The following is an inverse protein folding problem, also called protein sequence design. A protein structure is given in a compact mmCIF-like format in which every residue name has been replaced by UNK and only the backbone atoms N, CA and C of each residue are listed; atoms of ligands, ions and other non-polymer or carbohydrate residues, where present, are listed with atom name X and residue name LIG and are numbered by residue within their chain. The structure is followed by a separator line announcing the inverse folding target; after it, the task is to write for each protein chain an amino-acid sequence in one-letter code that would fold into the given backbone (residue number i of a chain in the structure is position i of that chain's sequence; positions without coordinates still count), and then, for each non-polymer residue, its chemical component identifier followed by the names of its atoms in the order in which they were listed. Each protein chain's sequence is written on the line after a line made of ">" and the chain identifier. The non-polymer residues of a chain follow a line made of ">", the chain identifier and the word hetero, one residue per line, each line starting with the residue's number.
data_IF_102058872147
#
_entry.id   IF_102058872147
#
_cell.length_a   1.000
_cell.length_b   1.000
_cell.length_c   1.000
_cell.angle_alpha   90.00
_cell.angle_beta   90.00
_cell.angle_gamma   90.00
#
_symmetry.space_group_name_H-M   'P 1'
#
loop_
_entity.id
_entity.type
_entity.pdbx_description
1 polymer ?
#
# COMPACT_ATOMS: atom_id res chain seq x y z
N UNK A 1 7.89 -8.70 -8.68
CA UNK A 1 7.37 -8.14 -9.27
C UNK A 1 9.06 -7.40 -10.26
N UNK A 2 8.36 -6.83 -11.20
CA UNK A 2 9.31 -6.54 -12.02
C UNK A 2 9.86 -5.44 -11.48
N UNK A 3 10.86 -4.46 -10.94
CA UNK A 3 11.25 -3.31 -10.46
C UNK A 3 11.38 -2.65 -11.93
N UNK A 4 10.63 -1.04 -11.86
CA UNK A 4 10.87 -0.16 -13.03
C UNK A 4 12.47 0.53 -13.23
N UNK A 5 12.81 0.24 -14.10
CA UNK A 5 14.16 0.99 -14.31
C UNK A 5 13.87 2.48 -14.64
N UNK A 6 15.09 3.09 -14.61
CA UNK A 6 15.14 4.97 -15.20
C UNK A 6 14.68 4.53 -16.64
N UNK A 7 15.37 3.58 -17.35
CA UNK A 7 14.88 3.31 -18.62
C UNK A 7 13.93 3.21 -18.88
N UNK A 8 12.71 2.43 -18.28
CA UNK A 8 11.70 2.12 -18.51
C UNK A 8 10.43 3.37 -18.24
N UNK A 9 11.34 3.81 -17.57
CA UNK A 9 11.21 5.52 -16.59
C UNK A 9 10.59 6.41 -17.88
N UNK A 10 12.12 6.58 -18.63
CA UNK A 10 12.03 7.42 -19.96
C UNK A 10 11.35 6.95 -21.28
N UNK A 11 10.91 5.56 -21.01
CA UNK A 11 10.48 5.11 -22.41
C UNK A 11 8.52 5.63 -22.05
N UNK A 12 8.53 5.29 -20.86
CA UNK A 12 6.73 5.76 -20.50
C UNK A 12 6.61 7.02 -20.73
N UNK A 13 7.37 7.92 -19.86
CA UNK A 13 7.56 9.68 -20.12
C UNK A 13 7.41 9.84 -21.38
N UNK A 14 8.07 9.35 -22.34
CA UNK A 14 8.05 9.65 -24.21
C UNK A 14 6.74 9.10 -24.71
N UNK A 15 6.40 7.87 -24.14
CA UNK A 15 5.32 7.45 -24.80
C UNK A 15 3.68 8.35 -24.60
N UNK A 16 4.18 8.48 -23.30
CA UNK A 16 2.60 9.77 -22.11
C UNK A 16 2.70 10.37 -23.11
N UNK A 17 4.00 11.35 -23.22
CA UNK A 17 3.93 12.64 -23.73
C UNK A 17 3.60 12.48 -25.04
N UNK A 18 3.45 11.68 -25.98
CA UNK A 18 3.26 12.01 -27.40
C UNK A 18 2.09 11.22 -27.26
N UNK A 19 1.55 10.55 -26.44
CA UNK A 19 -0.37 10.29 -26.48
C UNK A 19 -0.74 11.70 -26.16
N UNK A 20 -0.41 12.26 -24.86
CA UNK A 20 -0.93 13.72 -24.77
C UNK A 20 -1.19 14.87 -25.61
N UNK A 21 0.40 14.96 -26.22
CA UNK A 21 0.74 15.86 -27.89
C UNK A 21 -0.63 15.40 -28.27
N UNK A 22 -0.83 14.19 -28.94
CA UNK A 22 -1.33 14.10 -30.07
C UNK A 22 -2.89 13.97 -29.90
N UNK A 23 -3.40 13.98 -28.60
CA UNK A 23 -4.80 14.44 -28.19
C UNK A 23 -5.14 15.57 -28.15
N UNK A 24 -3.74 16.38 -27.11
CA UNK A 24 -3.56 17.94 -27.85
C UNK A 24 -3.78 18.38 -29.14
N UNK A 25 -3.30 18.13 -30.28
CA UNK A 25 -3.10 18.22 -31.09
C UNK A 25 -5.18 18.18 -31.54
N UNK A 26 -5.36 17.08 -31.62
CA UNK A 26 -6.44 16.97 -31.98
C UNK A 26 -7.56 17.52 -31.76
N UNK A 27 -7.73 17.91 -30.24
CA UNK A 27 -8.36 19.39 -29.74
C UNK A 27 -8.55 20.25 -30.08
N UNK A 28 -7.32 20.65 -30.52
CA UNK A 28 -6.59 22.13 -31.19
C UNK A 28 -7.51 21.80 -32.62
N UNK A 29 -7.33 20.94 -33.03
CA UNK A 29 -7.91 20.69 -34.83
C UNK A 29 -9.40 20.86 -34.34
N UNK A 30 -10.00 20.29 -33.75
CA UNK A 30 -11.17 20.08 -33.68
C UNK A 30 -12.08 21.71 -32.61
N UNK A 31 -11.36 22.37 -31.80
CA UNK A 31 -11.40 23.77 -31.65
C UNK A 31 -11.77 24.74 -32.66
N UNK A 32 -11.06 24.42 -33.08
CA UNK A 32 -10.38 25.89 -34.39
C UNK A 32 -11.54 25.16 -36.04
N UNK A 33 -12.28 23.98 -35.33
CA UNK A 33 -12.61 23.73 -37.19
C UNK A 33 -11.75 23.40 -37.89
N UNK A 34 -12.05 22.64 -39.08
CA UNK A 34 -10.79 22.05 -40.69
C UNK A 34 -10.17 23.51 -41.18
N UNK A 35 -10.90 25.07 -40.74
CA UNK A 35 -10.42 26.21 -41.20
C UNK A 35 -9.65 26.56 -40.52
N UNK A 36 -8.86 26.00 -39.30
CA UNK A 36 -7.83 26.51 -38.48
C UNK A 36 -6.67 25.97 -39.16
N UNK A 37 -5.54 26.84 -38.74
CA UNK A 37 -4.17 26.36 -38.86
C UNK A 37 -3.63 25.04 -38.32
N UNK A 38 -3.61 24.11 -39.27
CA UNK A 38 -3.35 23.12 -38.50
C UNK A 38 -1.60 23.21 -37.70
N UNK A 39 -0.60 23.91 -38.21
CA UNK A 39 0.62 23.60 -37.48
C UNK A 39 0.71 24.72 -36.26
N UNK A 40 -0.60 25.47 -36.28
CA UNK A 40 -0.97 26.13 -34.49
C UNK A 40 -1.06 25.14 -33.85
N UNK A 41 -2.26 23.86 -34.07
CA UNK A 41 -2.68 22.79 -33.56
C UNK A 41 -1.57 21.78 -32.98
N UNK A 42 -0.47 21.54 -34.65
CA UNK A 42 0.72 20.42 -33.79
C UNK A 42 1.52 21.63 -32.65
N UNK A 43 1.65 22.40 -32.89
CA UNK A 43 2.90 22.97 -32.00
C UNK A 43 2.22 23.36 -30.20
N UNK A 44 0.77 23.10 -30.26
CA UNK A 44 0.00 23.09 -28.93
C UNK A 44 0.35 21.94 -28.57
N UNK A 45 0.02 20.68 -29.58
CA UNK A 45 0.32 19.46 -28.75
C UNK A 45 1.97 18.88 -28.90
N UNK A 46 2.59 19.49 -29.50
CA UNK A 46 4.36 19.45 -29.02
C UNK A 46 4.42 19.99 -27.65
N UNK A 47 3.97 21.04 -27.45
CA UNK A 47 4.19 21.93 -26.26
C UNK A 47 3.69 21.32 -24.95
N UNK A 48 2.38 20.55 -24.92
CA UNK A 48 1.57 20.12 -23.72
C UNK A 48 2.06 18.47 -23.93
N UNK A 49 2.42 18.19 -24.88
CA UNK A 49 3.42 16.31 -24.87
C UNK A 49 4.58 16.64 -24.07
N UNK A 50 5.77 17.80 -24.43
CA UNK A 50 6.66 18.06 -23.89
C UNK A 50 6.52 18.44 -22.34
N UNK A 51 5.45 19.17 -22.41
CA UNK A 51 5.48 18.86 -20.99
C UNK A 51 4.90 18.10 -19.96
N UNK A 52 4.25 17.28 -20.39
CA UNK A 52 3.56 15.75 -20.21
C UNK A 52 4.87 14.77 -19.67
N UNK A 53 5.86 15.12 -20.81
CA UNK A 53 7.03 13.85 -20.58
C UNK A 53 7.41 14.39 -19.84
N UNK A 54 8.50 15.91 -19.51
CA UNK A 54 9.25 16.33 -18.44
C UNK A 54 8.81 16.44 -17.39
N UNK A 55 7.61 16.40 -16.82
CA UNK A 55 6.84 16.13 -16.03
C UNK A 55 6.66 14.65 -15.02
N UNK A 56 6.60 13.88 -16.19
CA UNK A 56 6.85 12.03 -15.96
C UNK A 56 8.06 11.76 -15.38
N UNK A 57 9.07 12.64 -16.44
CA UNK A 57 10.49 12.12 -16.33
C UNK A 57 10.57 12.74 -14.36
N UNK A 58 10.36 13.84 -14.26
CA UNK A 58 10.97 14.74 -13.28
C UNK A 58 10.69 14.12 -11.72
N UNK A 59 9.12 14.17 -11.75
CA UNK A 59 8.46 13.24 -10.91
C UNK A 59 9.03 11.77 -10.69
N UNK A 60 8.73 11.28 -11.55
CA UNK A 60 8.98 9.65 -11.62
C UNK A 60 10.07 9.38 -11.27
N UNK A 61 11.11 9.81 -12.20
CA UNK A 61 12.64 10.03 -11.68
C UNK A 61 12.67 10.80 -9.69
N UNK A 62 12.47 11.37 -9.53
CA UNK A 62 12.23 12.07 -8.39
C UNK A 62 11.92 11.03 -6.85
N UNK A 63 10.45 10.30 -7.84
CA UNK A 63 10.22 8.57 -7.23
C UNK A 63 10.92 7.56 -7.16
N UNK A 64 11.87 6.99 -7.96
CA UNK A 64 12.54 6.34 -8.34
C UNK A 64 13.67 6.92 -7.38
N UNK A 65 14.28 8.13 -7.29
CA UNK A 65 15.83 8.28 -6.15
C UNK A 65 15.32 8.03 -5.30
N UNK A 66 13.96 8.49 -4.42
CA UNK A 66 13.24 7.86 -2.84
C UNK A 66 13.27 6.97 -2.69
N UNK A 67 12.98 5.68 -3.66
CA UNK A 67 12.74 4.31 -3.75
C UNK A 67 14.12 3.84 -3.52
N UNK A 68 15.43 3.93 -4.02
CA UNK A 68 16.40 3.81 -4.16
C UNK A 68 16.92 3.73 -2.60
N UNK A 69 17.17 5.57 -2.44
CA UNK A 69 17.61 5.91 -1.73
C UNK A 69 16.96 5.07 0.40
N UNK A 70 15.68 4.63 0.09
CA UNK A 70 15.08 3.84 1.00
C UNK A 70 15.48 2.51 0.76
N UNK A 71 15.63 2.05 0.05
CA UNK A 71 16.31 0.71 0.08
C UNK A 71 17.98 0.95 0.88
N UNK A 72 18.74 2.35 0.13
CA UNK A 72 20.06 1.93 0.54
C UNK A 72 20.58 1.92 2.27
N UNK A 73 19.22 2.69 2.94
CA UNK A 73 19.28 2.70 4.08
C UNK A 73 18.73 1.80 5.28
N UNK A 74 18.02 0.85 4.42
CA UNK A 74 17.77 -0.41 5.22
C UNK A 74 19.09 -1.19 5.24
N UNK A 75 19.73 -1.76 6.06
CA UNK A 75 20.26 -2.95 6.51
C UNK A 75 19.87 -4.25 6.32
N UNK A 76 19.95 -4.77 5.46
CA UNK A 76 18.87 -6.11 5.15
C UNK A 76 18.76 -6.91 6.53
N UNK A 77 18.51 -6.30 7.49
CA UNK A 77 18.36 -6.44 8.66
C UNK A 77 17.14 -8.17 8.97
N UNK A 78 18.05 -9.17 9.27
CA UNK A 78 17.27 -10.28 9.40
C UNK A 78 16.53 -10.37 10.30
N UNK A 79 15.18 -10.15 9.90
CA UNK A 79 13.97 -10.07 10.73
C UNK A 79 13.49 -11.20 11.20
N UNK A 80 14.02 -12.40 11.03
CA UNK A 80 14.30 -13.79 11.44
C UNK A 80 14.66 -13.75 12.65
N UNK A 81 16.15 -13.72 12.48
CA UNK A 81 17.60 -13.28 13.67
C UNK A 81 16.72 -12.43 14.52
N UNK A 82 16.26 -11.33 14.56
CA UNK A 82 15.78 -10.40 15.40
C UNK A 82 14.43 -11.21 16.23
N UNK A 83 13.26 -11.60 15.69
CA UNK A 83 12.44 -11.99 15.68
C UNK A 83 12.40 -13.14 17.05
N UNK A 84 13.37 -14.38 16.58
CA UNK A 84 14.26 -15.55 17.28
C UNK A 84 14.75 -14.54 18.23
N UNK A 85 15.24 -14.01 18.50
CA UNK A 85 15.96 -13.08 19.80
C UNK A 85 15.26 -12.66 20.51
N UNK A 86 13.52 -12.06 19.99
CA UNK A 86 12.87 -11.60 21.08
C UNK A 86 12.10 -12.83 22.00
N UNK A 87 12.16 -13.77 20.95
CA UNK A 87 10.67 -14.78 21.19
C UNK A 87 12.19 -15.98 22.25
N UNK A 88 13.37 -15.84 21.88
CA UNK A 88 14.07 -16.25 23.20
C UNK A 88 13.20 -17.09 24.48
N UNK A 89 12.81 -15.89 25.13
CA UNK A 89 12.51 -16.53 26.81
C UNK A 89 11.13 -17.33 26.63
N UNK A 90 10.64 -17.31 25.15
CA UNK A 90 9.12 -18.02 25.24
C UNK A 90 9.92 -19.74 24.99
N UNK A 91 11.15 -19.90 24.42
CA UNK A 91 11.43 -21.31 24.15
C UNK A 91 11.85 -22.21 25.58
N UNK A 92 12.65 -20.97 26.46
CA UNK A 92 12.34 -21.79 28.08
C UNK A 92 11.20 -21.65 28.73
N UNK A 93 10.61 -21.46 28.48
CA UNK A 93 8.58 -21.13 29.07
C UNK A 93 8.12 -22.35 28.18
N UNK A 94 8.39 -22.33 27.04
CA UNK A 94 7.52 -23.69 26.50
C UNK A 94 8.43 -25.08 26.53
N UNK A 95 10.14 -25.37 27.28
CA UNK A 95 10.59 -26.03 27.73
C UNK A 95 9.98 -26.56 29.16
N UNK A 96 9.08 -25.93 29.58
CA UNK A 96 8.81 -26.49 30.69
C UNK A 96 7.30 -26.86 31.01
N UNK A 97 6.59 -26.98 29.55
CA UNK A 97 5.34 -27.60 29.33
C UNK A 97 5.45 -29.03 29.04
N UNK A 98 4.30 -29.60 29.77
CA UNK A 98 4.49 -31.08 29.60
C UNK A 98 4.28 -32.11 28.81
N UNK A 99 3.79 -31.76 27.85
CA UNK A 99 4.32 -32.43 26.07
C UNK A 99 5.79 -31.95 25.40
N UNK A 100 5.95 -31.13 26.28
CA UNK A 100 7.39 -30.33 26.08
C UNK A 100 8.52 -31.72 25.08
N UNK A 101 8.57 -32.84 25.91
CA UNK A 101 9.32 -34.14 25.80
C UNK A 101 8.67 -34.31 24.38
N UNK A 102 7.83 -34.55 23.99
CA UNK A 102 7.48 -35.10 22.34
C UNK A 102 7.10 -33.91 21.57
N UNK A 103 6.95 -32.90 21.98
CA UNK A 103 6.30 -31.70 21.09
C UNK A 103 6.89 -30.56 21.20
N UNK A 104 7.87 -30.19 21.52
CA UNK A 104 8.48 -28.68 22.08
C UNK A 104 8.29 -27.95 20.77
N UNK A 105 7.70 -26.23 21.45
CA UNK A 105 7.83 -25.56 20.50
C UNK A 105 9.26 -25.00 20.41
N UNK A 106 9.72 -24.54 19.29
CA UNK A 106 11.13 -23.97 19.18
C UNK A 106 11.14 -23.01 18.35
N UNK A 107 12.10 -22.07 18.64
CA UNK A 107 12.45 -20.92 17.81
C UNK A 107 13.02 -21.18 16.56
N UNK A 108 13.61 -22.25 16.32
CA UNK A 108 14.05 -22.54 14.65
C UNK A 108 13.42 -23.18 13.88
N UNK A 109 12.15 -24.32 13.98
CA UNK A 109 11.32 -24.32 13.53
C UNK A 109 10.10 -23.79 13.36
N UNK A 110 9.34 -23.16 14.35
CA UNK A 110 8.11 -22.18 14.32
C UNK A 110 8.01 -20.62 14.35
N UNK A 111 9.52 -20.53 13.94
CA UNK A 111 9.99 -19.29 13.25
C UNK A 111 10.43 -18.43 11.81
N UNK A 112 10.08 -18.80 10.45
CA UNK A 112 10.89 -19.17 9.32
C UNK A 112 10.47 -17.97 8.59
N UNK A 113 10.53 -17.60 7.87
CA UNK A 113 10.56 -16.75 6.35
C UNK A 113 10.18 -17.44 5.08
N UNK A 114 8.79 -17.23 5.05
CA UNK A 114 8.31 -18.31 3.99
C UNK A 114 7.85 -16.76 2.56
N UNK A 115 8.34 -17.30 1.67
CA UNK A 115 7.69 -15.91 0.36
C UNK A 115 8.47 -14.83 0.96
N UNK A 116 8.71 -14.74 1.50
CA UNK A 116 9.36 -13.15 1.91
C UNK A 116 8.22 -12.52 3.43
N UNK A 117 7.46 -13.34 3.73
CA UNK A 117 7.02 -13.35 4.58
C UNK A 117 7.53 -13.82 6.21
N UNK A 118 7.37 -13.09 7.21
CA UNK A 118 7.57 -13.71 8.59
C UNK A 118 6.74 -14.65 9.42
N UNK A 119 6.96 -15.66 9.13
CA UNK A 119 5.86 -16.87 9.79
C UNK A 119 6.10 -17.32 11.31
N UNK A 120 5.18 -16.98 11.94
CA UNK A 120 5.26 -17.54 13.08
C UNK A 120 4.11 -18.64 13.51
N UNK A 121 4.39 -19.67 13.78
CA UNK A 121 3.30 -20.42 14.71
C UNK A 121 3.65 -21.34 15.76
N UNK A 122 2.47 -21.21 16.23
CA UNK A 122 1.97 -21.00 17.54
C UNK A 122 1.40 -22.93 18.44
N UNK A 123 1.74 -23.83 17.16
CA UNK A 123 1.49 -25.04 17.51
C UNK A 123 2.00 -25.43 18.60
N UNK A 124 2.12 -26.22 19.55
CA UNK A 124 2.41 -26.99 20.39
C UNK A 124 3.18 -25.83 21.90
N UNK A 125 2.40 -24.30 21.51
CA UNK A 125 2.31 -23.78 23.17
C UNK A 125 1.30 -23.80 23.30
N UNK A 126 1.07 -23.67 24.67
CA UNK A 126 -0.31 -23.28 25.47
C UNK A 126 -0.58 -21.99 25.11
N UNK A 127 -1.79 -21.42 25.51
CA UNK A 127 -3.08 -20.42 25.61
C UNK A 127 -2.13 -19.70 26.22
N UNK A 128 -1.53 -19.58 27.16
CA UNK A 128 -0.74 -18.26 28.44
C UNK A 128 0.50 -17.76 27.59
N UNK A 129 1.17 -18.99 27.05
CA UNK A 129 2.69 -18.45 26.22
C UNK A 129 2.07 -17.80 25.11
N UNK A 130 1.06 -18.40 24.06
CA UNK A 130 0.36 -17.92 22.92
C UNK A 130 0.32 -16.65 22.81
N UNK A 131 -0.54 -16.05 24.02
CA UNK A 131 -1.35 -14.37 24.67
C UNK A 131 0.30 -13.77 24.48
N UNK A 132 0.95 -14.66 25.54
CA UNK A 132 2.86 -13.86 25.63
C UNK A 132 3.50 -13.55 24.47
N UNK A 133 3.00 -14.50 24.05
CA UNK A 133 3.68 -14.18 22.04
C UNK A 133 3.25 -13.64 21.48
N UNK A 134 2.39 -12.82 21.58
CA UNK A 134 1.42 -11.92 20.86
C UNK A 134 1.37 -10.46 21.50
N UNK A 135 1.50 -10.29 22.78
CA UNK A 135 1.80 -9.50 23.25
C UNK A 135 3.05 -8.45 22.99
N UNK A 136 4.52 -9.59 22.83
CA UNK A 136 5.49 -9.01 22.42
C UNK A 136 5.97 -8.77 21.35
N UNK A 137 5.16 -9.33 20.52
CA UNK A 137 4.78 -9.16 18.98
C UNK A 137 3.93 -7.65 18.60
N UNK A 138 3.02 -7.33 19.27
CA UNK A 138 1.89 -6.15 19.84
C UNK A 138 3.33 -5.18 20.10
N UNK A 139 4.20 -5.17 20.79
CA UNK A 139 4.98 -4.17 22.02
C UNK A 139 6.33 -4.03 20.86
N UNK A 140 6.59 -4.81 19.84
CA UNK A 140 8.12 -4.76 19.18
C UNK A 140 7.33 -4.50 17.34
N UNK A 141 5.90 -3.88 17.71
CA UNK A 141 5.13 -4.19 16.39
C UNK A 141 6.36 -3.33 15.19
N UNK A 142 7.25 -2.27 15.67
CA UNK A 142 7.86 -1.32 14.37
C UNK A 142 9.57 -2.41 13.86
N UNK A 143 9.26 -3.57 14.61
CA UNK A 143 10.79 -4.23 13.95
C UNK A 143 9.98 -5.55 13.24
N UNK A 144 8.80 -6.30 13.84
CA UNK A 144 7.97 -7.44 13.18
C UNK A 144 7.79 -7.01 11.57
N UNK A 145 6.97 -5.69 11.48
CA UNK A 145 6.46 -5.43 10.19
C UNK A 145 5.10 -6.44 9.55
N UNK A 146 5.64 -6.92 8.58
CA UNK A 146 4.38 -7.76 7.65
C UNK A 146 4.84 -9.81 9.02
N UNK A 147 3.44 -10.03 8.85
CA UNK A 147 3.67 -11.53 10.15
C UNK A 147 2.73 -12.14 9.81
N UNK A 148 2.70 -13.32 9.51
CA UNK A 148 1.74 -14.58 9.26
C UNK A 148 1.20 -15.25 11.00
N UNK A 149 0.51 -15.21 11.35
CA UNK A 149 0.51 -16.18 12.70
C UNK A 149 -0.52 -17.15 12.07
N UNK A 150 0.39 -18.96 11.94
CA UNK A 150 -0.57 -19.97 12.26
C UNK A 150 -1.31 -20.42 13.53
N UNK A 151 -2.65 -20.74 13.41
CA UNK A 151 -3.18 -20.83 14.37
C UNK A 151 -3.88 -22.39 14.76
N UNK A 152 -3.64 -22.70 13.54
CA UNK A 152 -4.00 -24.39 13.03
C UNK A 152 -5.23 -24.15 12.64
N UNK A 153 -5.93 -25.03 11.58
CA UNK A 153 -7.35 -25.16 11.00
C UNK A 153 -8.86 -25.73 11.56
N UNK A 154 -8.41 -26.18 13.17
CA UNK A 154 -9.23 -26.63 14.15
C UNK A 154 -9.68 -28.48 13.47
N UNK A 155 -8.90 -28.87 12.38
CA UNK A 155 -9.13 -30.22 11.81
C UNK A 155 -8.56 -31.08 12.56
N UNK A 156 -8.02 -31.31 13.13
CA UNK A 156 -7.06 -31.89 14.11
C UNK A 156 -7.14 -31.51 15.51
N UNK A 157 -7.75 -31.12 15.81
CA UNK A 157 -7.80 -30.73 17.52
C UNK A 157 -9.00 -32.02 17.98
N UNK A 158 -8.64 -32.71 19.06
CA UNK A 158 -9.47 -33.29 19.65
C UNK A 158 -10.63 -32.73 20.62
N UNK A 159 -10.31 -31.80 20.95
CA UNK A 159 -10.90 -30.39 21.38
C UNK A 159 -11.55 -29.30 20.62
N UNK A 160 -12.05 -28.49 20.99
CA UNK A 160 -12.67 -26.75 20.02
C UNK A 160 -11.38 -26.18 20.12
N UNK A 161 -10.75 -25.91 18.78
CA UNK A 161 -9.99 -24.66 18.62
C UNK A 161 -9.72 -23.36 19.38
N UNK A 162 -8.91 -23.68 20.45
CA UNK A 162 -8.56 -22.42 21.03
C UNK A 162 -7.96 -21.38 20.90
N UNK A 163 -6.66 -21.26 20.01
CA UNK A 163 -5.95 -20.61 19.74
C UNK A 163 -6.32 -19.37 18.77
N UNK A 164 -7.26 -19.78 17.87
CA UNK A 164 -7.60 -18.58 17.13
C UNK A 164 -8.92 -17.66 17.62
N UNK A 165 -9.41 -18.08 18.30
CA UNK A 165 -10.63 -17.42 19.08
C UNK A 165 -9.61 -16.58 19.49
N UNK A 166 -8.91 -16.56 20.76
CA UNK A 166 -7.91 -16.21 21.30
C UNK A 166 -7.24 -14.86 20.62
N UNK A 167 -6.54 -15.31 19.76
CA UNK A 167 -5.65 -14.28 18.65
C UNK A 167 -6.81 -13.18 18.17
N UNK A 168 -7.52 -13.50 17.67
CA UNK A 168 -8.23 -12.26 17.03
C UNK A 168 -9.28 -11.64 18.12
N UNK A 169 -9.58 -12.24 19.32
CA UNK A 169 -10.22 -11.60 20.57
C UNK A 169 -8.86 -10.57 20.96
N UNK A 170 -7.56 -11.27 20.53
CA UNK A 170 -6.33 -9.60 20.97
C UNK A 170 -6.32 -8.93 20.25
N UNK A 171 -6.32 -9.73 18.82
CA UNK A 171 -5.67 -8.58 17.58
C UNK A 171 -6.83 -7.72 16.87
N UNK A 172 -8.05 -7.87 17.09
CA UNK A 172 -9.04 -7.26 16.37
C UNK A 172 -9.26 -6.08 17.16
N UNK A 173 -9.29 -5.26 18.46
CA UNK A 173 -9.41 -4.33 19.32
C UNK A 173 -8.09 -3.69 18.93
N UNK A 174 -6.93 -3.96 19.15
CA UNK A 174 -5.64 -3.21 19.15
C UNK A 174 -5.53 -3.05 17.19
N UNK A 175 -5.96 -3.84 16.42
CA UNK A 175 -5.29 -3.34 15.25
C UNK A 175 -5.71 -2.51 14.30
N UNK A 176 -6.89 -2.18 14.59
CA UNK A 176 -7.43 -0.12 13.97
C UNK A 176 -6.06 0.62 14.84
N UNK A 177 -5.99 0.55 15.96
CA UNK A 177 -5.06 1.45 16.67
C UNK A 177 -4.37 1.18 16.50
N UNK A 178 -2.77 0.52 15.97
CA UNK A 178 -1.92 0.35 15.84
C UNK A 178 -1.94 0.32 13.76
N UNK A 179 -2.56 0.64 13.00
CA UNK A 179 -2.63 0.58 12.03
C UNK A 179 -2.16 -0.77 11.35
N UNK A 180 -2.84 -1.90 11.69
CA UNK A 180 -2.52 -3.11 11.02
C UNK A 180 -3.85 -3.44 10.72
N UNK A 181 -3.94 -4.31 9.02
CA UNK A 181 -4.42 -4.74 8.75
C UNK A 181 -4.59 -6.36 9.09
N UNK A 182 -5.75 -6.80 9.39
CA UNK A 182 -5.94 -8.11 9.82
C UNK A 182 -6.34 -8.82 8.55
N UNK A 183 -5.33 -10.10 8.11
CA UNK A 183 -6.37 -11.12 6.53
C UNK A 183 -6.07 -11.79 7.44
N UNK A 184 -7.79 -12.86 7.44
CA UNK A 184 -7.56 -13.81 7.99
C UNK A 184 -8.10 -14.73 7.14
N UNK A 185 -7.10 -16.35 7.17
CA UNK A 185 -7.34 -17.75 6.17
C UNK A 185 -7.78 -18.42 7.54
N UNK A 186 -8.22 -19.68 7.00
CA UNK A 186 -8.43 -20.89 7.50
C UNK A 186 -7.43 -21.83 8.66
N UNK A 187 -6.42 -21.10 8.40
CA UNK A 187 -5.15 -21.53 9.57
C UNK A 187 -4.31 -20.68 9.77
N UNK A 188 -4.27 -19.65 9.71
CA UNK A 188 -3.38 -18.37 10.03
C UNK A 188 -3.95 -16.82 9.97
N UNK A 189 -3.83 -15.92 10.33
CA UNK A 189 -4.15 -14.50 10.80
C UNK A 189 -2.72 -14.07 10.55
N UNK A 190 -2.87 -13.05 8.98
CA UNK A 190 -1.28 -12.10 9.10
C UNK A 190 -2.29 -10.82 8.98
N UNK A 191 -0.68 -10.31 9.98
CA UNK A 191 -1.19 -8.91 10.07
C UNK A 191 0.49 -7.95 8.88
N UNK A 192 -0.86 -7.17 8.62
CA UNK A 192 -0.35 -6.48 7.55
C UNK A 192 0.27 -4.57 8.06
N UNK A 193 0.78 -3.93 7.73
CA UNK A 193 1.00 -2.61 8.62
C UNK A 193 0.61 -2.04 6.89
N UNK A 194 -0.18 -1.23 7.77
CA UNK A 194 -1.15 -0.27 6.55
C UNK A 194 -0.31 0.80 6.19
N UNK A 195 0.79 1.49 6.96
CA UNK A 195 1.87 2.13 6.55
C UNK A 195 1.28 3.75 7.52
N UNK A 196 2.18 5.17 7.34
CA UNK A 196 1.87 5.87 7.94
C UNK A 196 1.39 6.56 7.40
N UNK A 197 -0.11 7.33 8.22
CA UNK A 197 -0.96 8.75 8.08
C UNK A 197 -0.06 9.49 7.47
N UNK A 198 -0.42 10.28 6.69
CA UNK A 198 -0.32 11.60 6.46
C UNK A 198 -0.36 12.89 6.96
N UNK A 199 0.68 13.07 7.48
CA UNK A 199 0.37 14.46 8.53
C UNK A 199 -0.26 15.51 8.11
N UNK A 200 -1.24 16.34 8.65
CA UNK A 200 -1.73 17.27 7.86
C UNK A 200 -1.18 18.12 7.27
N UNK A 201 0.00 18.78 7.31
CA UNK A 201 1.01 19.02 6.62
C UNK A 201 0.90 18.55 5.14
N UNK A 202 1.28 17.47 5.31
CA UNK A 202 1.53 16.19 3.98
C UNK A 202 0.10 16.38 3.18
N UNK A 203 -0.58 16.40 3.87
CA UNK A 203 -1.86 16.09 3.00
C UNK A 203 -2.60 17.40 2.52
N UNK A 204 -2.33 18.46 3.07
CA UNK A 204 -2.74 19.91 2.37
C UNK A 204 -1.50 20.01 1.36
N UNK A 205 -0.57 19.90 1.27
CA UNK A 205 0.37 19.78 0.15
C UNK A 205 -0.01 19.46 -0.95
N UNK A 206 -0.35 17.93 -0.77
CA UNK A 206 -1.08 16.73 -1.71
C UNK A 206 -2.59 17.06 -2.06
N UNK A 207 -3.11 17.65 -1.18
CA UNK A 207 -4.46 18.28 -1.67
C UNK A 207 -4.75 19.38 -2.90
N UNK A 208 -3.70 20.79 -1.98
CA UNK A 208 -3.64 21.80 -3.25
C UNK A 208 -3.21 21.56 -4.10
N UNK A 209 -1.81 20.76 -4.47
CA UNK A 209 -1.47 20.35 -5.86
C UNK A 209 -2.54 20.03 -6.65
N UNK A 210 -3.06 18.49 -5.95
CA UNK A 210 -4.02 17.53 -6.90
C UNK A 210 -5.72 18.49 -7.40
N UNK A 211 -6.20 19.17 -6.52
CA UNK A 211 -7.32 19.63 -6.11
C UNK A 211 -7.91 20.31 -7.63
N UNK A 212 -7.05 21.66 -7.92
CA UNK A 212 -7.49 22.01 -9.21
C UNK A 212 -7.20 21.52 -10.33
N UNK A 213 -6.35 20.22 -11.16
CA UNK A 213 -6.59 19.64 -11.99
C UNK A 213 -7.95 18.80 -11.99
N UNK A 214 -7.77 18.18 -10.70
CA UNK A 214 -9.13 16.78 -10.46
C UNK A 214 -10.37 17.56 -10.91
N UNK A 215 -10.64 18.76 -9.99
CA UNK A 215 -11.61 19.27 -10.59
C UNK A 215 -12.45 19.68 -11.82
N UNK A 216 -11.22 20.52 -12.49
CA UNK A 216 -11.70 21.02 -13.64
C UNK A 216 -11.10 19.61 -14.63
N UNK A 217 -10.65 18.45 -14.72
CA UNK A 217 -10.82 17.67 -15.80
C UNK A 217 -12.43 17.03 -15.31
N UNK A 218 -12.70 16.65 -14.23
CA UNK A 218 -13.85 15.88 -13.83
C UNK A 218 -15.05 17.33 -13.99
N UNK A 219 -14.84 18.04 -13.51
CA UNK A 219 -16.02 19.92 -14.11
C UNK A 219 -16.37 19.49 -15.80
N UNK A 220 -15.00 19.89 -16.37
CA UNK A 220 -15.33 19.55 -18.06
C UNK A 220 -16.06 18.17 -18.76
N UNK A 221 -15.21 16.84 -17.65
CA UNK A 221 -15.62 15.63 -18.61
C UNK A 221 -17.33 15.31 -17.81
N UNK A 222 -17.98 16.09 -16.81
CA UNK A 222 -19.02 15.30 -16.34
C UNK A 222 -20.31 16.52 -17.24
N UNK A 223 -19.53 18.02 -17.48
CA UNK A 223 -20.67 18.65 -18.32
C UNK A 223 -20.92 18.13 -19.42
N UNK A 224 -19.61 17.42 -19.95
CA UNK A 224 -19.61 16.90 -21.50
C UNK A 224 -20.69 15.76 -21.49
N UNK A 225 -20.77 14.98 -20.05
CA UNK A 225 -21.55 13.78 -20.13
C UNK A 225 -22.70 14.23 -20.01
N UNK A 226 -23.18 15.12 -19.77
CA UNK A 226 -24.49 15.55 -18.61
C UNK A 226 -25.36 16.07 -20.05
N UNK A 227 -24.25 16.58 -21.17
CA UNK A 227 -24.94 17.02 -22.53
C UNK A 227 -25.89 18.65 -21.99
N UNK A 228 -26.56 19.13 -23.29
CA UNK A 228 -27.08 20.46 -23.03
C UNK A 228 -28.13 20.85 -22.25
N UNK A 229 -28.65 19.38 -22.19
CA UNK A 229 -30.33 19.75 -21.06
C UNK A 229 -29.71 20.00 -19.35
N UNK A 230 -28.44 19.48 -19.22
CA UNK A 230 -28.02 19.67 -17.64
C UNK A 230 -26.50 19.84 -17.34
N UNK A 231 -25.95 20.58 -18.04
CA UNK A 231 -24.53 21.32 -18.54
C UNK A 231 -24.22 21.31 -17.03
N UNK A 232 -24.91 22.90 -16.57
CA UNK A 232 -24.71 22.98 -15.04
C UNK A 232 -24.61 21.99 -14.04
N UNK A 233 -25.18 20.92 -14.48
CA UNK A 233 -25.30 20.37 -13.09
C UNK A 233 -24.34 19.38 -13.01
N UNK A 234 -23.97 18.67 -14.28
CA UNK A 234 -22.82 17.96 -14.67
C UNK A 234 -21.70 18.47 -14.03
N UNK A 235 -21.46 19.96 -14.27
CA UNK A 235 -20.24 20.36 -14.50
C UNK A 235 -20.10 20.93 -12.45
N UNK A 236 -21.04 21.07 -12.02
CA UNK A 236 -21.04 21.27 -10.45
C UNK A 236 -20.82 19.96 -9.81
N UNK A 237 -21.63 18.75 -10.07
CA UNK A 237 -21.15 16.83 -9.66
C UNK A 237 -19.44 16.97 -10.28
N UNK A 238 -19.35 16.92 -11.20
CA UNK A 238 -17.84 16.96 -11.66
C UNK A 238 -16.99 18.04 -10.82
N UNK A 239 -16.86 18.95 -10.30
CA UNK A 239 -16.07 19.54 -9.32
C UNK A 239 -16.04 18.94 -7.91
N UNK A 240 -17.37 18.78 -7.78
CA UNK A 240 -17.17 17.96 -5.97
C UNK A 240 -17.03 16.88 -6.62
N UNK A 241 -17.19 15.69 -7.50
CA UNK A 241 -16.01 14.51 -7.21
C UNK A 241 -14.78 14.99 -7.58
N UNK A 242 -14.41 16.07 -7.73
CA UNK A 242 -13.00 15.98 -7.91
C UNK A 242 -12.45 16.77 -6.93
N UNK A 243 -13.36 17.25 -6.03
CA UNK A 243 -12.97 17.42 -4.31
C UNK A 243 -12.66 16.32 -3.76
N UNK A 244 -13.55 15.44 -3.74
CA UNK A 244 -14.13 13.82 -2.75
C UNK A 244 -12.69 13.02 -3.20
N UNK A 245 -12.73 13.13 -4.73
CA UNK A 245 -11.10 12.18 -5.08
C UNK A 245 -10.04 13.04 -4.55
N UNK A 246 -10.03 13.97 -4.75
CA UNK A 246 -8.65 14.48 -4.43
C UNK A 246 -8.32 13.97 -2.90
N UNK A 247 -9.08 14.77 -1.66
CA UNK A 247 -9.45 14.29 -0.46
C UNK A 247 -9.12 13.17 0.10
N UNK A 248 -9.43 11.66 -0.76
CA UNK A 248 -8.85 10.31 -0.65
C UNK A 248 -7.74 10.15 -1.33
N UNK A 249 -7.30 10.08 -2.13
CA UNK A 249 -6.19 10.61 -2.97
C UNK A 249 -4.75 11.25 -1.79
N UNK A 250 -5.39 12.10 -1.08
CA UNK A 250 -4.24 13.18 -0.21
C UNK A 250 -4.16 12.41 0.60
N UNK A 251 -4.78 11.46 1.42
CA UNK A 251 -5.22 10.57 2.70
C UNK A 251 -4.42 9.50 2.26
N UNK A 252 -3.49 8.41 1.19
CA UNK A 252 -2.99 7.57 0.52
C UNK A 252 -2.07 7.76 1.76
N UNK A 253 -1.65 6.53 2.52
CA UNK A 253 -0.84 6.16 3.35
C UNK A 253 0.59 5.79 3.02
N UNK A 254 1.54 6.66 3.19
CA UNK A 254 3.36 6.25 3.36
C UNK A 254 3.05 4.53 3.07
N UNK A 255 3.44 3.98 2.11
CA UNK A 255 4.28 2.40 2.68
C UNK A 255 5.39 2.80 2.10
N UNK A 256 6.64 2.63 3.25
CA UNK A 256 7.83 2.39 3.13
C UNK A 256 8.47 0.65 3.44
#
# INVERSE_FOLDING_TARGET
>A
MVEVTFRDLFYISIVMGIMAGTMATMLGYFSDGMEGDPMASLKFGAYFGSGVTSLTLIYGGWRLIELKRGKGNKVQVDKVAQLRELLTPMEAYAAGLPWSSEKAWRILTHIRQERGTLTLDLHEMDLPGARRILDLIIENRPMVGRIRIITGRGKNSPDRPVLRPMVNERLTPIARALDWQILAKAGSITLRPLGKRPTVKVWLVRFLFLVGPFSIALALSFEELAGSGAREQGRIFGTAAGLILTGLLASYRNRV
#
